data_IF_487973725542
#
_entry.id   IF_487973725542
#
_cell.length_a   1.000
_cell.length_b   1.000
_cell.length_c   1.000
_cell.angle_alpha   90.00
_cell.angle_beta   90.00
_cell.angle_gamma   90.00
#
_symmetry.space_group_name_H-M   'P 1'
#
loop_
_entity.id
_entity.type
_entity.pdbx_description
1 polymer ?
#
# COMPACT_ATOMS: atom_id res chain seq x y z
N UNK A 1 31.80 -25.94 23.46
CA UNK A 1 30.80 -25.92 22.38
C UNK A 1 29.32 -25.70 22.90
N UNK A 2 29.42 -25.46 24.31
CA UNK A 2 28.21 -25.18 25.46
C UNK A 2 27.34 -24.33 25.34
N UNK A 3 28.21 -22.58 25.04
CA UNK A 3 27.48 -21.49 25.35
C UNK A 3 26.35 -21.32 24.01
N UNK A 4 27.16 -21.60 22.99
CA UNK A 4 26.79 -21.49 21.45
C UNK A 4 25.49 -22.16 21.20
N UNK A 5 25.28 -23.16 21.70
CA UNK A 5 23.96 -24.29 21.92
C UNK A 5 22.99 -24.10 23.12
N UNK A 6 23.66 -23.57 24.22
CA UNK A 6 22.66 -22.95 24.94
C UNK A 6 22.18 -21.49 24.58
N UNK A 7 22.70 -20.51 23.85
CA UNK A 7 22.16 -19.25 23.41
C UNK A 7 21.37 -19.41 22.22
N UNK A 8 21.83 -20.59 21.15
CA UNK A 8 20.62 -21.01 19.85
C UNK A 8 19.28 -21.13 20.69
N UNK A 9 19.71 -22.12 21.74
CA UNK A 9 18.27 -22.80 22.56
C UNK A 9 17.41 -21.70 23.37
N UNK A 10 17.92 -20.71 23.91
CA UNK A 10 17.42 -19.49 24.55
C UNK A 10 16.78 -18.64 23.41
N UNK A 11 17.44 -18.05 22.25
CA UNK A 11 16.88 -17.62 21.59
C UNK A 11 15.23 -18.23 21.01
N UNK A 12 16.07 -19.64 20.74
CA UNK A 12 14.44 -20.44 19.76
C UNK A 12 13.48 -20.23 20.99
N UNK A 13 13.52 -20.34 22.11
CA UNK A 13 12.49 -20.43 23.31
C UNK A 13 11.56 -18.70 23.15
N UNK A 14 12.18 -17.93 22.51
CA UNK A 14 11.93 -16.50 23.07
C UNK A 14 11.23 -16.32 21.35
N UNK A 15 11.93 -16.28 20.64
CA UNK A 15 11.89 -15.72 19.45
C UNK A 15 10.50 -16.83 18.61
N UNK A 16 10.68 -18.01 18.99
CA UNK A 16 9.62 -18.86 18.03
C UNK A 16 8.44 -18.43 18.49
N UNK A 17 7.87 -18.38 19.88
CA UNK A 17 6.80 -17.71 20.30
C UNK A 17 6.14 -16.21 20.14
N UNK A 18 7.29 -15.50 20.05
CA UNK A 18 7.09 -13.85 19.47
C UNK A 18 6.76 -14.29 17.85
N UNK A 19 7.29 -14.86 17.40
CA UNK A 19 7.07 -14.99 15.69
C UNK A 19 5.53 -15.59 15.28
N UNK A 20 5.31 -16.80 16.74
CA UNK A 20 3.92 -17.23 16.17
C UNK A 20 3.35 -16.39 16.42
N UNK A 21 2.86 -15.59 17.53
CA UNK A 21 2.20 -14.12 18.29
C UNK A 21 1.93 -13.49 16.91
N UNK A 22 2.85 -12.82 16.42
CA UNK A 22 3.08 -11.97 15.24
C UNK A 22 2.15 -12.21 13.86
N UNK A 23 2.78 -13.39 14.14
CA UNK A 23 2.08 -14.46 12.39
C UNK A 23 0.57 -14.37 12.69
N UNK A 24 0.14 -14.68 13.80
CA UNK A 24 -1.43 -14.95 14.29
C UNK A 24 -2.16 -13.72 14.48
N UNK A 25 -1.44 -12.82 14.33
CA UNK A 25 -2.38 -11.37 14.28
C UNK A 25 -3.02 -10.72 13.06
N UNK A 26 -4.41 -10.97 12.81
CA UNK A 26 -5.19 -11.09 11.96
C UNK A 26 -4.85 -9.82 11.13
N UNK A 27 -4.49 -8.67 11.64
CA UNK A 27 -4.04 -7.38 11.05
C UNK A 27 -2.83 -7.78 10.53
N UNK A 28 -1.89 -8.30 11.11
CA UNK A 28 -0.14 -8.22 10.50
C UNK A 28 -0.52 -9.28 9.46
N UNK A 29 -1.19 -10.79 9.07
CA UNK A 29 -1.59 -11.33 8.32
C UNK A 29 -2.17 -10.68 6.77
N UNK A 30 -3.13 -9.85 7.33
CA UNK A 30 -3.93 -9.36 6.27
C UNK A 30 -2.97 -8.02 5.78
N UNK A 31 -1.91 -7.09 6.21
CA UNK A 31 -0.60 -6.32 5.90
C UNK A 31 0.13 -7.30 5.09
N UNK A 32 0.82 -8.36 5.40
CA UNK A 32 1.39 -9.48 4.38
C UNK A 32 1.33 -9.73 3.59
N UNK A 33 -0.21 -10.54 3.43
CA UNK A 33 -1.12 -11.12 2.22
C UNK A 33 -1.30 -9.89 1.47
N UNK A 34 -1.89 -8.59 1.69
CA UNK A 34 -1.77 -7.39 0.82
C UNK A 34 -0.43 -6.86 -0.01
N UNK A 35 0.44 -7.03 0.35
CA UNK A 35 2.02 -6.77 0.20
C UNK A 35 2.08 -7.69 -0.82
N UNK A 36 1.86 -8.86 -0.39
CA UNK A 36 2.26 -10.19 -1.52
C UNK A 36 1.45 -9.94 -2.44
N UNK A 37 0.09 -9.51 -2.55
CA UNK A 37 -0.39 -9.51 -4.13
C UNK A 37 0.26 -7.95 -5.31
N UNK A 38 0.57 -7.16 -3.79
CA UNK A 38 1.55 -5.82 -5.22
C UNK A 38 3.21 -6.16 -5.32
N UNK A 39 3.64 -7.31 -4.92
CA UNK A 39 5.23 -7.59 -5.63
C UNK A 39 5.08 -7.47 -7.03
N UNK A 40 4.85 -8.40 -7.76
CA UNK A 40 4.28 -7.80 -9.08
C UNK A 40 4.44 -6.84 -9.56
N UNK A 41 3.90 -5.66 -9.01
CA UNK A 41 3.63 -4.64 -9.74
C UNK A 41 4.74 -3.86 -9.05
N UNK A 42 5.20 -3.90 -7.88
CA UNK A 42 6.39 -3.04 -7.45
C UNK A 42 7.62 -3.72 -8.20
N UNK A 43 7.82 -4.98 -8.77
CA UNK A 43 8.88 -5.36 -9.09
C UNK A 43 8.73 -4.83 -10.88
N UNK A 44 7.40 -5.18 -11.16
CA UNK A 44 7.42 -4.05 -12.75
C UNK A 44 7.79 -2.88 -12.82
N UNK A 45 7.15 -1.90 -11.42
CA UNK A 45 7.47 -0.37 -11.81
C UNK A 45 9.33 -0.19 -11.58
N UNK A 46 9.59 -0.84 -11.04
CA UNK A 46 11.09 -1.31 -10.89
C UNK A 46 12.05 -1.33 -11.91
N UNK A 47 11.60 -1.90 -12.94
CA UNK A 47 11.88 -1.76 -14.21
C UNK A 47 11.77 -1.03 -15.01
N UNK A 48 10.72 -0.45 -14.87
CA UNK A 48 10.30 0.60 -16.00
C UNK A 48 11.36 1.99 -15.58
N UNK A 49 10.87 1.95 -14.19
CA UNK A 49 11.97 3.11 -13.92
C UNK A 49 13.10 3.26 -14.01
N UNK A 50 13.81 2.05 -13.76
CA UNK A 50 15.16 1.27 -14.26
C UNK A 50 15.77 1.81 -15.84
N UNK A 51 14.46 1.36 -17.03
CA UNK A 51 14.69 1.78 -18.09
C UNK A 51 14.47 3.22 -18.37
N UNK A 52 13.03 3.66 -18.29
CA UNK A 52 13.27 5.31 -17.97
C UNK A 52 14.82 6.30 -17.44
N UNK A 53 14.78 6.03 -16.33
CA UNK A 53 16.32 6.79 -16.23
C UNK A 53 17.63 6.22 -16.66
N UNK A 54 17.39 5.45 -16.50
CA UNK A 54 19.33 4.44 -16.97
C UNK A 54 19.61 4.15 -18.33
N UNK A 55 18.17 3.80 -19.37
CA UNK A 55 18.33 4.00 -20.94
C UNK A 55 18.07 5.04 -21.34
N UNK A 56 16.70 5.68 -21.31
CA UNK A 56 16.13 6.68 -22.24
C UNK A 56 16.72 8.13 -21.56
N UNK A 57 17.21 8.31 -20.29
CA UNK A 57 17.71 10.14 -20.19
C UNK A 57 18.93 10.05 -20.34
N UNK A 58 18.93 11.53 -21.52
CA UNK A 58 19.97 12.34 -21.45
C UNK A 58 21.55 11.59 -21.01
N UNK A 59 21.22 12.08 -20.01
CA UNK A 59 22.80 11.81 -18.62
C UNK A 59 22.08 10.46 -18.20
N UNK A 60 21.79 9.35 -18.99
CA UNK A 60 21.56 8.16 -18.85
C UNK A 60 23.32 7.03 -18.71
N UNK A 61 23.25 6.46 -18.22
CA UNK A 61 24.45 5.03 -18.39
C UNK A 61 24.72 4.78 -19.76
N UNK A 62 23.82 4.42 -20.42
CA UNK A 62 24.05 3.93 -21.63
C UNK A 62 23.65 5.18 -22.70
N UNK A 63 23.30 6.64 -22.75
CA UNK A 63 23.15 7.53 -23.29
C UNK A 63 24.57 8.28 -23.93
N UNK A 64 25.58 8.23 -22.13
CA UNK A 64 27.12 8.83 -22.03
C UNK A 64 27.59 7.53 -22.77
N UNK A 65 27.75 6.39 -22.74
CA UNK A 65 28.49 5.52 -22.92
C UNK A 65 28.15 5.15 -24.50
N UNK A 66 27.14 5.61 -25.34
CA UNK A 66 27.11 4.94 -27.24
C UNK A 66 26.94 6.40 -27.66
N UNK A 67 27.03 7.38 -27.22
CA UNK A 67 27.05 9.05 -28.08
C UNK A 67 25.28 8.79 -28.68
N UNK A 68 24.29 8.55 -27.85
CA UNK A 68 23.18 8.31 -28.51
C UNK A 68 22.38 9.47 -29.26
N UNK A 69 23.25 10.85 -28.57
CA UNK A 69 22.62 12.30 -28.74
C UNK A 69 22.35 12.50 -30.27
N UNK A 70 22.59 11.81 -30.90
CA UNK A 70 24.07 11.73 -32.55
C UNK A 70 22.59 11.04 -33.30
N UNK A 71 22.12 10.14 -33.01
CA UNK A 71 21.61 8.95 -33.47
C UNK A 71 19.88 8.54 -33.63
N UNK A 72 19.32 9.22 -32.46
CA UNK A 72 18.15 9.65 -32.09
C UNK A 72 18.03 10.83 -31.00
N UNK A 73 17.02 12.18 -32.03
CA UNK A 73 16.55 13.11 -31.67
C UNK A 73 15.16 12.79 -30.89
N UNK A 74 14.61 11.85 -30.79
CA UNK A 74 13.37 11.54 -30.30
C UNK A 74 13.24 11.13 -28.85
N UNK A 75 14.64 10.81 -28.49
CA UNK A 75 14.62 10.30 -26.67
C UNK A 75 13.52 11.26 -25.85
N UNK A 76 13.19 12.11 -26.00
CA UNK A 76 12.15 12.83 -24.65
C UNK A 76 10.75 12.28 -25.20
N UNK A 77 10.52 11.95 -26.62
CA UNK A 77 9.45 11.15 -26.68
C UNK A 77 9.13 9.74 -26.26
N UNK A 78 10.18 9.17 -26.24
CA UNK A 78 10.15 7.40 -25.81
C UNK A 78 10.20 8.01 -24.29
N UNK A 79 10.67 8.90 -23.71
CA UNK A 79 10.40 9.07 -22.37
C UNK A 79 9.33 9.38 -21.70
N UNK A 80 8.15 10.23 -22.19
CA UNK A 80 6.99 11.25 -22.23
C UNK A 80 5.86 9.21 -22.03
N UNK A 81 6.21 8.40 -22.98
CA UNK A 81 5.77 7.16 -23.46
C UNK A 81 5.58 6.33 -21.70
N UNK A 82 6.51 6.40 -20.89
CA UNK A 82 6.80 5.64 -19.67
C UNK A 82 6.30 6.49 -18.48
N UNK A 83 6.08 7.90 -18.68
CA UNK A 83 5.39 8.67 -17.39
C UNK A 83 4.38 8.52 -17.10
N UNK A 84 3.02 7.76 -17.83
CA UNK A 84 1.88 7.76 -17.22
C UNK A 84 2.08 6.36 -16.69
N UNK A 85 2.74 5.57 -17.20
CA UNK A 85 2.62 3.68 -16.70
C UNK A 85 3.39 4.22 -15.23
N UNK A 86 4.57 4.93 -14.95
CA UNK A 86 5.38 5.48 -13.33
C UNK A 86 4.05 6.14 -13.03
N UNK A 87 3.18 6.93 -13.18
CA UNK A 87 1.94 7.65 -12.45
C UNK A 87 0.92 6.52 -11.86
N UNK A 88 1.06 5.23 -13.15
CA UNK A 88 -0.06 4.12 -12.84
C UNK A 88 0.27 3.41 -11.91
N UNK A 89 1.92 3.53 -12.13
CA UNK A 89 1.92 2.44 -10.83
C UNK A 89 2.21 3.16 -9.28
N UNK A 90 3.40 3.35 -9.27
CA UNK A 90 4.09 3.80 -7.86
C UNK A 90 2.59 5.35 -6.92
N UNK A 91 2.10 6.41 -7.64
CA UNK A 91 1.69 7.11 -7.08
C UNK A 91 0.28 6.79 -6.75
N UNK A 92 -0.53 5.39 -7.40
CA UNK A 92 -1.78 4.38 -6.78
C UNK A 92 -1.46 3.98 -6.19
N UNK A 93 -0.29 3.46 -5.79
CA UNK A 93 0.39 2.02 -4.88
C UNK A 93 -0.24 2.19 -3.81
N UNK A 94 -0.29 3.27 -3.05
CA UNK A 94 -1.17 3.74 -1.76
C UNK A 94 -2.80 3.32 -1.59
N UNK A 95 -3.22 3.41 -2.50
CA UNK A 95 -4.61 3.54 -2.52
C UNK A 95 -4.77 2.03 -3.14
N UNK A 96 -4.20 1.27 -3.84
CA UNK A 96 -4.39 -0.51 -4.08
C UNK A 96 -3.90 -1.07 -2.79
N UNK A 97 -2.97 -0.80 -2.13
CA UNK A 97 -2.76 -1.42 -0.92
C UNK A 97 -3.61 -1.21 0.39
N UNK A 98 -4.31 0.10 0.40
CA UNK A 98 -5.15 0.45 1.67
C UNK A 98 -6.71 -1.13 1.10
N UNK A 99 -7.36 -0.83 -0.15
CA UNK A 99 -7.79 -1.56 -0.49
C UNK A 99 -7.80 -2.84 -0.50
N UNK A 100 -6.49 -4.05 -0.40
CA UNK A 100 -6.06 -4.91 -0.62
C UNK A 100 -6.66 -5.83 0.93
N UNK A 101 -5.59 -4.38 1.67
CA UNK A 101 -5.78 -4.97 3.08
C UNK A 101 -7.27 -4.67 3.88
N UNK A 102 -7.96 -4.10 3.26
CA UNK A 102 -9.30 -4.02 4.28
C UNK A 102 -10.23 -5.10 3.26
N UNK A 103 -9.74 -5.67 2.14
CA UNK A 103 -10.14 -6.86 1.68
C UNK A 103 -9.85 -7.98 2.45
N UNK A 104 -8.68 -8.08 2.62
CA UNK A 104 -8.37 -9.79 3.08
C UNK A 104 -8.51 -9.57 4.72
N UNK A 105 -8.36 -8.67 5.37
CA UNK A 105 -9.71 -8.54 6.82
C UNK A 105 -11.03 -8.60 7.14
N UNK A 106 -11.87 -8.33 6.07
CA UNK A 106 -13.04 -8.66 5.31
C UNK A 106 -13.43 -9.80 5.13
N UNK A 107 -12.45 -10.60 4.56
CA UNK A 107 -12.37 -12.09 4.60
C UNK A 107 -12.08 -13.04 5.68
N UNK A 108 -10.39 -12.77 6.80
CA UNK A 108 -10.85 -13.03 7.97
C UNK A 108 -11.72 -12.71 9.04
N UNK A 109 -13.04 -11.74 8.43
CA UNK A 109 -14.51 -11.62 9.34
C UNK A 109 -15.24 -12.44 9.09
N UNK A 110 -15.21 -12.98 7.78
CA UNK A 110 -16.72 -13.44 7.35
C UNK A 110 -17.19 -12.21 7.06
N UNK A 111 -16.81 -11.32 6.34
CA UNK A 111 -18.36 -10.15 5.80
C UNK A 111 -17.63 -9.90 4.04
N UNK A 112 -18.84 -8.93 3.73
CA UNK A 112 -18.52 -8.43 2.10
C UNK A 112 -17.07 -7.84 2.19
N UNK A 113 -16.16 -8.61 1.15
CA UNK A 113 -15.19 -7.79 0.79
C UNK A 113 -14.59 -6.61 0.12
N UNK A 114 -15.70 -6.88 -0.86
CA UNK A 114 -15.96 -5.55 -2.13
C UNK A 114 -16.54 -4.20 -1.14
N UNK A 115 -17.64 -4.02 0.00
CA UNK A 115 -17.76 -3.16 0.47
C UNK A 115 -16.77 -2.51 1.24
N UNK A 116 -16.24 -3.86 2.23
CA UNK A 116 -15.00 -3.35 3.39
C UNK A 116 -14.18 -2.45 2.51
N UNK A 117 -13.60 -3.10 1.01
CA UNK A 117 -12.81 -2.39 0.30
C UNK A 117 -13.05 -1.10 -0.49
N UNK A 118 -14.30 -0.66 -1.03
CA UNK A 118 -14.79 0.37 -1.42
C UNK A 118 -14.39 1.63 -0.28
N UNK A 119 -15.59 1.55 0.64
CA UNK A 119 -15.25 2.53 2.14
C UNK A 119 -14.03 2.44 2.69
N UNK A 120 -13.11 1.88 2.41
CA UNK A 120 -11.50 1.86 2.76
C UNK A 120 -10.99 2.77 1.74
N UNK A 121 -11.39 2.83 0.98
CA UNK A 121 -10.60 4.15 -0.32
C UNK A 121 -11.42 5.14 0.04
N UNK A 122 -12.80 5.51 0.21
CA UNK A 122 -13.49 6.25 0.89
C UNK A 122 -12.73 6.62 1.90
N UNK A 123 -12.29 6.34 3.06
CA UNK A 123 -11.80 6.61 3.99
C UNK A 123 -10.46 7.31 3.98
N UNK A 124 -10.01 6.53 2.95
CA UNK A 124 -8.10 7.12 2.48
C UNK A 124 -8.34 8.60 1.85
N UNK A 125 -9.16 9.07 0.75
CA UNK A 125 -9.52 10.40 0.42
C UNK A 125 -10.12 11.17 1.17
N UNK A 126 -10.68 10.98 2.31
CA UNK A 126 -11.19 11.69 3.82
C UNK A 126 -9.80 12.71 4.44
N UNK A 127 -9.05 11.09 4.45
CA UNK A 127 -8.16 11.31 5.15
C UNK A 127 -6.95 12.68 4.41
N UNK A 128 -6.75 11.89 3.16
CA UNK A 128 -5.66 12.76 2.07
C UNK A 128 -6.17 14.18 1.99
N UNK A 129 -6.17 14.89 2.52
CA UNK A 129 -7.15 16.26 2.59
C UNK A 129 -5.81 16.87 2.42
N UNK A 130 -5.89 18.09 0.87
CA UNK A 130 -4.87 19.24 1.33
C UNK A 130 -4.83 19.71 2.50
N UNK A 131 -3.65 19.97 3.02
CA UNK A 131 -3.23 20.87 4.28
C UNK A 131 -3.25 22.41 3.47
N UNK A 132 -4.27 23.25 4.05
CA UNK A 132 -4.19 24.45 3.57
C UNK A 132 -3.25 25.56 4.37
N UNK A 133 -2.08 25.97 3.88
CA UNK A 133 -0.96 26.87 5.10
C UNK A 133 -2.25 28.05 4.92
N UNK A 134 -2.24 27.96 6.78
CA UNK A 134 -2.27 29.69 6.92
C UNK A 134 -1.39 30.03 8.01
N UNK A 135 -0.91 31.33 7.79
CA UNK A 135 0.57 31.46 8.64
C UNK A 135 1.83 30.38 8.88
N UNK A 136 2.06 29.85 7.90
CA UNK A 136 3.52 29.23 8.19
C UNK A 136 3.12 27.82 9.03
N UNK A 137 1.98 27.62 9.35
CA UNK A 137 1.95 26.08 10.14
C UNK A 137 0.59 25.45 9.30
N UNK A 138 0.94 23.63 8.60
CA UNK A 138 -0.31 23.08 8.68
C UNK A 138 -1.25 22.45 9.10
N UNK A 139 -2.62 23.19 9.19
CA UNK A 139 -3.63 23.23 9.53
C UNK A 139 -4.36 22.14 9.15
N UNK A 140 -4.81 20.70 9.49
CA UNK A 140 -5.96 20.07 8.96
C UNK A 140 -7.03 20.55 9.66
N UNK A 141 -8.11 20.44 8.73
CA UNK A 141 -9.42 20.85 9.27
C UNK A 141 -10.16 19.41 9.90
N UNK A 142 -10.26 20.16 11.55
CA UNK A 142 -11.02 19.33 11.78
C UNK A 142 -12.45 18.89 11.40
N UNK A 143 -13.24 19.65 10.92
CA UNK A 143 -14.45 19.15 10.58
C UNK A 143 -14.71 18.08 9.39
N UNK A 144 -13.48 17.77 9.14
CA UNK A 144 -13.44 16.28 8.22
C UNK A 144 -13.32 14.94 9.15
N UNK A 145 -12.55 15.13 10.64
CA UNK A 145 -11.94 14.02 11.32
C UNK A 145 -13.56 13.35 11.58
N UNK A 146 -14.58 14.60 11.94
CA UNK A 146 -16.00 14.06 12.24
C UNK A 146 -16.70 13.77 11.21
N UNK A 147 -16.42 14.00 10.11
CA UNK A 147 -17.00 13.55 8.93
C UNK A 147 -16.56 12.04 8.19
N UNK A 148 -15.51 11.88 8.97
CA UNK A 148 -14.86 10.26 8.63
C UNK A 148 -15.22 9.25 9.14
N UNK A 149 -15.54 9.92 10.97
CA UNK A 149 -16.48 9.17 11.56
C UNK A 149 -17.64 9.06 11.80
N UNK A 150 -18.30 9.68 10.82
CA UNK A 150 -19.65 9.89 10.20
C UNK A 150 -20.11 8.77 9.12
N UNK A 151 -19.22 8.71 8.58
CA UNK A 151 -19.16 7.86 7.32
C UNK A 151 -18.92 6.29 8.03
N UNK A 152 -17.61 6.30 8.67
CA UNK A 152 -17.10 5.29 9.36
C UNK A 152 -18.71 4.76 10.46
N UNK A 153 -19.04 5.50 10.96
CA UNK A 153 -20.76 5.48 11.82
C UNK A 153 -21.64 4.76 11.32
N UNK A 154 -21.97 5.41 10.44
CA UNK A 154 -23.28 5.14 9.26
C UNK A 154 -23.13 3.48 8.87
N UNK A 155 -21.73 3.12 8.36
CA UNK A 155 -21.65 1.43 7.42
C UNK A 155 -21.84 0.82 8.68
N UNK A 156 -21.06 1.21 9.83
CA UNK A 156 -20.84 0.18 11.28
C UNK A 156 -21.82 0.09 11.75
N UNK A 157 -22.90 0.94 12.00
CA UNK A 157 -24.26 0.56 12.61
C UNK A 157 -25.00 -0.26 11.52
N UNK A 158 -25.20 0.26 10.28
CA UNK A 158 -25.67 -0.68 9.25
C UNK A 158 -25.78 -2.09 9.04
N UNK A 159 -24.32 -2.44 9.33
CA UNK A 159 -23.62 -3.90 9.27
C UNK A 159 -23.35 -4.14 10.42
N UNK A 160 -23.69 -4.13 11.64
CA UNK A 160 -23.24 -4.69 12.82
C UNK A 160 -24.91 -5.32 13.04
N UNK A 161 -26.08 -4.30 12.84
CA UNK A 161 -27.16 -4.75 13.18
C UNK A 161 -27.38 -5.93 12.50
N UNK A 162 -26.93 -6.22 11.03
CA UNK A 162 -26.91 -7.01 10.56
C UNK A 162 -26.29 -8.72 10.42
N UNK A 163 -25.71 -8.29 11.00
CA UNK A 163 -24.71 -9.41 11.68
C UNK A 163 -25.08 -10.21 13.28
N UNK A 164 -25.88 -9.21 14.13
CA UNK A 164 -26.54 -9.94 15.28
C UNK A 164 -28.11 -10.26 15.25
N UNK A 165 -28.45 -10.37 13.98
CA UNK A 165 -29.49 -10.89 14.12
C UNK A 165 -29.41 -12.55 13.63
N UNK A 166 -29.24 -13.93 14.74
CA UNK A 166 -29.22 -14.59 14.63
C UNK A 166 -30.13 -15.23 12.70
N UNK A 167 -29.60 -16.13 11.84
CA UNK A 167 -30.87 -16.27 11.23
C UNK A 167 -31.41 -17.99 11.80
N UNK A 168 -31.94 -17.65 12.53
CA UNK A 168 -33.60 -18.24 12.95
C UNK A 168 -34.67 -17.84 12.54
N UNK A 169 -35.22 -18.32 11.62
CA UNK A 169 -36.55 -18.39 11.44
C UNK A 169 -36.73 -18.50 10.11
#
# INVERSE_FOLDING_TARGET
MSFMNAFERGMEKILVPVAIKLNSQIHVSAIRDAFILSFPIVMASSLIILINFAILSPDGFIASILHLGTIFPNLADAQQIFTPVMNGSVNIMAILITFLVARNIAISFQQDDLLCGLTAIGAFFVVYTPYTIIDGQAYLTTKISRAAGAVCGHYRCADFQRGLLPASA
#
